data_IF_838254744832
#
_entry.id   IF_838254744832
#
_cell.length_a   1.000
_cell.length_b   1.000
_cell.length_c   1.000
_cell.angle_alpha   90.00
_cell.angle_beta   90.00
_cell.angle_gamma   90.00
#
_symmetry.space_group_name_H-M   'P 1'
#
loop_
_entity.id
_entity.type
_entity.pdbx_description
1 polymer ?
#
# COMPACT_ATOMS: atom_id res chain seq x y z
N UNK A 1 9.34 7.97 -51.94
CA UNK A 1 9.39 7.82 -51.58
C UNK A 1 9.35 8.00 -50.49
N UNK A 2 9.53 7.39 -51.16
CA UNK A 2 9.00 7.60 -49.69
C UNK A 2 8.84 7.51 -48.86
N UNK A 3 8.75 7.88 -48.90
CA UNK A 3 8.39 7.71 -47.89
C UNK A 3 8.23 7.66 -47.20
N UNK A 4 8.06 7.51 -47.25
CA UNK A 4 7.38 7.41 -46.14
C UNK A 4 7.27 7.22 -45.46
N UNK A 5 7.59 6.51 -45.52
CA UNK A 5 7.90 6.30 -44.71
C UNK A 5 8.02 6.71 -43.72
N UNK A 6 7.76 6.64 -43.45
CA UNK A 6 8.50 7.15 -42.70
C UNK A 6 7.35 6.95 -41.46
N UNK A 7 7.60 6.95 -41.34
CA UNK A 7 6.19 7.39 -40.76
C UNK A 7 6.39 6.67 -40.32
N UNK A 8 5.95 6.20 -40.19
CA UNK A 8 6.04 5.37 -39.55
C UNK A 8 6.79 5.41 -38.31
N UNK A 9 7.01 5.64 -38.55
CA UNK A 9 7.05 5.71 -36.77
C UNK A 9 7.21 6.07 -35.77
N UNK A 10 7.57 6.60 -35.89
CA UNK A 10 7.56 7.32 -34.80
C UNK A 10 6.29 6.92 -33.93
N UNK A 11 5.97 6.62 -34.34
CA UNK A 11 4.28 6.66 -33.78
C UNK A 11 4.33 5.75 -32.97
N UNK A 12 5.27 4.25 -33.07
CA UNK A 12 5.30 3.22 -32.17
C UNK A 12 5.73 4.34 -30.59
N UNK A 13 6.52 4.84 -30.99
CA UNK A 13 7.02 5.55 -29.94
C UNK A 13 5.96 6.11 -28.45
N UNK A 14 4.73 6.90 -28.91
CA UNK A 14 3.72 6.99 -28.01
C UNK A 14 3.28 5.55 -27.19
N UNK A 15 2.87 4.56 -28.13
CA UNK A 15 2.66 3.60 -27.42
C UNK A 15 2.85 3.72 -25.87
N UNK A 16 4.22 4.17 -25.83
CA UNK A 16 5.07 3.65 -24.40
C UNK A 16 4.99 4.33 -23.38
N UNK A 17 4.65 5.30 -23.35
CA UNK A 17 3.52 6.32 -22.46
C UNK A 17 2.27 5.63 -21.52
N UNK A 18 2.02 5.36 -22.67
CA UNK A 18 0.62 4.49 -21.95
C UNK A 18 0.51 4.40 -20.93
N UNK A 19 1.81 3.34 -20.62
CA UNK A 19 2.08 1.73 -19.78
C UNK A 19 1.90 2.55 -18.88
N UNK A 20 2.35 3.65 -18.80
CA UNK A 20 2.82 4.42 -17.33
C UNK A 20 1.36 4.35 -16.60
N UNK A 21 0.48 4.77 -16.75
CA UNK A 21 -0.87 5.59 -16.38
C UNK A 21 -1.25 3.89 -16.07
N UNK A 22 -1.35 2.54 -16.90
CA UNK A 22 -1.78 1.52 -16.87
C UNK A 22 -1.62 0.82 -15.80
N UNK A 23 -0.41 1.20 -14.83
CA UNK A 23 -0.33 0.86 -13.40
C UNK A 23 -0.93 0.83 -12.23
N UNK A 24 -1.43 2.23 -12.58
CA UNK A 24 -2.21 2.71 -11.29
C UNK A 24 -3.34 2.03 -10.75
N UNK A 25 -4.07 1.91 -11.39
CA UNK A 25 -5.63 1.20 -11.01
C UNK A 25 -5.90 -0.26 -10.67
N UNK A 26 -4.66 -0.64 -10.58
CA UNK A 26 -4.57 -2.22 -10.66
C UNK A 26 -4.77 -2.30 -8.97
N UNK A 27 -4.50 -1.15 -8.27
CA UNK A 27 -4.16 -1.40 -6.48
C UNK A 27 -5.17 -1.23 -6.14
N UNK A 28 -6.05 -0.86 -6.80
CA UNK A 28 -7.82 -0.45 -5.85
C UNK A 28 -8.25 -1.37 -5.39
N UNK A 29 -7.94 -3.29 -6.03
CA UNK A 29 -8.48 -3.90 -5.93
C UNK A 29 -8.62 -4.26 -4.38
N UNK A 30 -6.95 -4.21 -3.68
CA UNK A 30 -6.96 -4.85 -2.01
C UNK A 30 -6.66 -3.41 -1.61
N UNK A 31 -7.83 -2.33 -1.41
CA UNK A 31 -6.83 -1.37 -0.45
C UNK A 31 -8.37 -1.30 0.65
N UNK A 32 -7.41 -0.50 1.70
CA UNK A 32 -8.30 -0.09 2.51
C UNK A 32 -7.96 1.34 3.52
N UNK A 33 -8.88 2.08 3.77
CA UNK A 33 -8.29 3.43 4.26
C UNK A 33 -8.07 3.25 5.48
N UNK A 34 -6.79 3.76 6.19
CA UNK A 34 -6.80 3.93 7.35
C UNK A 34 -6.34 4.77 8.19
N UNK A 35 -6.46 5.53 9.52
CA UNK A 35 -6.29 7.20 9.96
C UNK A 35 -5.19 6.86 11.11
N UNK A 36 -4.12 7.96 10.96
CA UNK A 36 -2.79 7.37 12.12
C UNK A 36 -3.41 8.73 12.87
N UNK A 37 -3.97 8.48 14.13
CA UNK A 37 -4.05 9.58 14.75
C UNK A 37 -2.82 10.28 15.43
N UNK A 38 -1.88 9.28 15.16
CA UNK A 38 -0.13 10.08 15.67
C UNK A 38 0.42 9.88 14.77
N UNK A 39 1.67 10.52 14.89
CA UNK A 39 3.27 9.73 13.79
C UNK A 39 3.48 8.34 14.29
N UNK A 40 3.61 7.39 13.62
CA UNK A 40 4.14 6.38 13.92
C UNK A 40 4.81 5.79 12.69
N UNK A 41 5.69 4.66 13.17
CA UNK A 41 6.26 3.81 12.57
C UNK A 41 6.35 2.61 11.96
N UNK A 42 6.76 2.61 10.70
CA UNK A 42 6.13 1.28 10.07
C UNK A 42 7.42 0.73 9.36
N UNK A 43 8.10 -0.33 9.79
CA UNK A 43 9.51 -0.55 9.17
C UNK A 43 10.78 -0.02 9.37
N UNK A 44 10.72 0.72 10.59
CA UNK A 44 11.79 1.66 10.81
C UNK A 44 11.41 2.57 10.19
N UNK A 45 10.84 3.02 9.28
CA UNK A 45 10.50 4.32 8.80
C UNK A 45 9.25 5.08 9.06
N UNK A 46 9.43 6.58 9.15
CA UNK A 46 8.38 7.15 10.03
C UNK A 46 6.45 8.30 9.09
N UNK A 47 5.80 7.33 9.57
CA UNK A 47 4.52 8.02 8.59
C UNK A 47 3.83 8.71 9.91
N UNK A 48 3.61 10.20 9.37
CA UNK A 48 3.05 11.46 9.99
C UNK A 48 1.29 11.27 9.76
N UNK A 49 0.48 11.50 11.33
CA UNK A 49 -0.64 11.73 11.37
C UNK A 49 -1.46 12.20 10.10
N UNK A 50 -2.48 11.28 9.90
CA UNK A 50 -3.49 11.51 8.64
C UNK A 50 -4.09 9.91 8.35
N UNK A 51 -4.32 10.67 7.00
CA UNK A 51 -5.30 9.32 6.62
C UNK A 51 -4.45 8.34 5.17
N UNK A 52 -4.69 7.45 5.67
CA UNK A 52 -3.85 6.77 4.48
C UNK A 52 -4.32 5.87 3.72
N UNK A 53 -4.60 5.25 2.36
CA UNK A 53 -4.93 3.91 1.94
C UNK A 53 -3.75 3.43 1.37
N UNK A 54 -4.38 1.86 1.79
CA UNK A 54 -3.36 1.24 2.58
C UNK A 54 -3.57 -0.61 1.38
N UNK A 55 -2.84 -0.17 0.49
CA UNK A 55 -2.85 -1.72 -0.22
C UNK A 55 -1.66 -2.71 -0.04
N UNK A 56 -2.27 -3.63 -0.76
CA UNK A 56 -1.57 -4.76 -0.93
C UNK A 56 -1.36 -5.13 -2.04
N UNK A 57 -0.55 -6.70 -2.08
CA UNK A 57 -0.30 -7.71 -3.24
C UNK A 57 0.15 -8.78 -2.25
N UNK A 58 -0.97 -9.74 -1.85
CA UNK A 58 -0.63 -10.78 -1.34
C UNK A 58 0.23 -12.10 -2.14
N UNK A 59 1.29 -12.33 -1.12
CA UNK A 59 1.63 -13.47 -1.73
C UNK A 59 2.27 -14.70 -1.18
N UNK A 60 1.58 -14.67 -0.29
CA UNK A 60 0.97 -15.54 0.83
C UNK A 60 1.63 -16.87 1.46
N UNK A 61 2.01 -16.64 2.63
CA UNK A 61 1.21 -15.76 3.88
C UNK A 61 1.61 -13.89 3.87
N UNK A 62 2.86 -13.92 3.02
CA UNK A 62 3.11 -12.49 2.90
C UNK A 62 2.66 -11.51 2.23
N UNK A 63 3.00 -10.20 2.26
CA UNK A 63 2.06 -9.23 1.49
C UNK A 63 3.13 -8.01 1.35
N UNK A 64 3.18 -7.45 -0.12
CA UNK A 64 3.71 -6.25 0.23
C UNK A 64 2.61 -5.23 0.29
N UNK A 65 3.47 -4.29 1.47
CA UNK A 65 1.90 -3.31 1.28
C UNK A 65 2.69 -1.79 1.13
N UNK A 66 2.12 -1.34 0.72
CA UNK A 66 1.81 0.25 0.36
C UNK A 66 1.17 1.26 1.03
N UNK A 67 1.59 2.41 1.15
CA UNK A 67 0.55 3.32 2.78
C UNK A 67 0.57 4.47 1.26
N UNK A 68 -0.13 4.63 1.13
CA UNK A 68 -0.32 5.73 -0.01
C UNK A 68 -1.38 7.35 0.73
N UNK A 69 -0.90 8.41 -0.07
CA UNK A 69 -1.91 9.49 0.32
C UNK A 69 -1.66 9.98 -1.19
N UNK A 70 -3.55 10.24 -1.26
CA UNK A 70 -4.06 10.54 -2.73
C UNK A 70 -3.37 9.23 -3.51
N UNK A 71 -2.53 10.12 -4.80
CA UNK A 71 -1.93 8.96 -5.48
C UNK A 71 -0.64 8.92 -5.02
N UNK A 72 -0.25 9.06 -4.25
CA UNK A 72 1.34 9.39 -4.03
C UNK A 72 1.51 8.18 -2.48
N UNK A 73 1.93 6.74 -3.47
CA UNK A 73 2.70 5.99 -2.41
C UNK A 73 4.09 6.64 -1.83
N UNK A 74 3.59 6.47 -0.11
CA UNK A 74 4.22 7.34 0.86
C UNK A 74 5.51 6.35 1.24
N UNK A 75 5.22 4.99 1.62
CA UNK A 75 5.85 4.14 2.03
C UNK A 75 5.16 2.88 1.74
N UNK A 76 6.65 1.83 0.94
CA UNK A 76 6.45 0.46 0.79
C UNK A 76 7.37 -0.76 1.71
N UNK A 77 6.93 -1.39 1.90
CA UNK A 77 7.19 -2.75 3.32
C UNK A 77 6.66 -4.08 2.91
N UNK A 78 7.05 -4.46 3.77
CA UNK A 78 6.41 -5.94 3.76
C UNK A 78 5.60 -6.16 5.17
N UNK A 79 4.73 -7.17 4.79
CA UNK A 79 4.33 -7.22 5.86
C UNK A 79 3.64 -9.27 6.19
N UNK A 80 2.60 -9.23 6.55
CA UNK A 80 2.03 -10.47 6.52
C UNK A 80 0.66 -10.80 6.87
N UNK A 81 -0.07 -11.74 6.57
CA UNK A 81 -1.19 -11.38 6.74
C UNK A 81 -1.34 -12.81 7.94
N UNK A 82 -2.67 -12.91 9.02
CA UNK A 82 -2.84 -14.16 10.14
C UNK A 82 -3.94 -14.06 10.14
N UNK A 83 -4.45 -14.97 10.23
CA UNK A 83 -6.13 -15.64 10.47
C UNK A 83 -6.70 -15.59 11.61
N UNK A 84 -7.20 -14.86 12.07
CA UNK A 84 -7.16 -14.61 13.97
C UNK A 84 -8.64 -15.56 13.89
N UNK A 85 -9.58 -16.27 12.90
CA UNK A 85 -10.50 -16.58 13.45
C UNK A 85 -11.51 -16.40 13.40
N UNK A 86 -11.44 -15.27 13.62
CA UNK A 86 -12.91 -14.40 13.42
C UNK A 86 -13.39 -12.94 13.45
N UNK A 87 -14.31 -12.23 13.08
CA UNK A 87 -13.89 -10.96 11.82
C UNK A 87 -14.39 -9.57 12.92
N UNK A 88 -13.64 -8.53 12.36
CA UNK A 88 -13.33 -7.34 13.15
C UNK A 88 -14.25 -6.70 12.79
N UNK A 89 -14.82 -6.07 13.34
CA UNK A 89 -16.19 -4.56 13.28
C UNK A 89 -15.90 -3.63 12.79
N UNK A 90 -14.43 -3.40 13.24
CA UNK A 90 -14.07 -1.90 13.14
C UNK A 90 -12.01 -1.95 12.49
N UNK A 91 -12.27 -0.98 11.50
CA UNK A 91 -11.01 -0.84 11.43
C UNK A 91 -9.68 -0.64 12.51
N UNK A 92 -8.74 -1.17 12.63
CA UNK A 92 -7.92 -0.42 13.68
C UNK A 92 -6.88 -0.28 13.49
N UNK A 93 -6.28 0.32 13.62
CA UNK A 93 -4.39 0.29 13.76
C UNK A 93 -3.96 -0.09 15.22
N UNK A 94 -2.68 -0.82 15.42
CA UNK A 94 -2.29 -1.06 16.64
C UNK A 94 -0.86 -0.95 16.94
N UNK A 95 -0.64 -0.47 17.60
CA UNK A 95 0.67 0.27 18.02
C UNK A 95 1.40 -0.51 19.19
N UNK A 96 2.34 -0.56 19.10
CA UNK A 96 3.41 -0.86 20.55
C UNK A 96 4.41 0.59 20.37
N UNK A 97 4.64 0.51 21.77
CA UNK A 97 4.91 1.82 22.26
C UNK A 97 6.59 1.77 22.75
N UNK A 98 7.50 2.24 22.44
CA UNK A 98 8.96 2.05 23.30
C UNK A 98 8.92 2.76 23.99
N UNK A 99 10.84 2.81 24.95
CA UNK A 99 10.39 3.69 26.18
C UNK A 99 10.50 5.03 25.67
N UNK A 100 10.72 5.80 25.00
CA UNK A 100 10.84 6.87 24.08
C UNK A 100 9.56 7.31 23.79
N UNK A 101 8.60 6.26 24.19
CA UNK A 101 6.98 7.34 23.25
C UNK A 101 6.86 6.95 22.34
N UNK A 102 7.94 5.80 21.37
CA UNK A 102 7.88 6.28 19.65
C UNK A 102 6.71 4.93 19.50
N UNK A 103 5.64 5.20 18.78
CA UNK A 103 4.56 4.03 18.02
C UNK A 103 5.14 3.63 17.23
N UNK A 104 4.69 2.16 17.09
CA UNK A 104 5.37 1.45 16.04
C UNK A 104 4.00 1.18 15.59
N UNK A 105 3.84 0.37 13.74
CA UNK A 105 2.63 -0.07 13.96
C UNK A 105 2.91 -1.56 13.86
N UNK A 106 2.22 -2.23 14.36
CA UNK A 106 2.51 -3.81 15.11
C UNK A 106 1.55 -4.74 13.92
N UNK A 107 0.31 -3.77 13.97
CA UNK A 107 -0.85 -4.57 13.14
C UNK A 107 -2.15 -3.65 12.49
N UNK A 108 -2.75 -4.00 11.92
CA UNK A 108 -4.01 -3.58 11.31
C UNK A 108 -4.94 -4.55 11.19
N UNK A 109 -6.12 -3.90 12.00
CA UNK A 109 -7.33 -5.05 11.70
C UNK A 109 -7.92 -4.43 10.90
N UNK A 110 -8.43 -5.04 9.92
CA UNK A 110 -10.04 -4.46 8.69
C UNK A 110 -11.02 -4.86 9.08
N UNK A 111 -12.21 -3.95 8.51
CA UNK A 111 -13.40 -4.26 9.20
C UNK A 111 -14.51 -5.47 8.45
N UNK A 112 -14.69 -6.74 8.73
CA UNK A 112 -15.33 -7.85 8.29
C UNK A 112 -14.23 -8.70 7.73
N UNK A 113 -13.23 -8.68 8.60
CA UNK A 113 -12.43 -9.85 7.81
C UNK A 113 -11.32 -10.21 9.12
N UNK A 114 -11.47 -11.27 9.33
CA UNK A 114 -10.61 -12.07 10.29
C UNK A 114 -9.05 -11.76 9.95
N UNK A 115 -8.71 -11.82 8.53
CA UNK A 115 -7.33 -11.62 8.56
C UNK A 115 -6.57 -10.68 8.70
N UNK A 116 -5.66 -10.00 9.43
CA UNK A 116 -5.15 -9.03 10.10
C UNK A 116 -3.75 -8.94 9.20
N UNK A 117 -2.73 -7.49 9.33
CA UNK A 117 -1.62 -7.32 8.99
C UNK A 117 -0.84 -7.21 9.67
N UNK A 118 0.34 -8.02 9.82
CA UNK A 118 1.04 -7.67 10.75
C UNK A 118 2.33 -7.31 10.17
N UNK A 119 2.81 -6.52 10.79
CA UNK A 119 4.60 -6.37 10.16
C UNK A 119 5.50 -6.16 11.32
N UNK A 120 6.89 -7.01 10.45
CA UNK A 120 7.98 -6.85 11.75
C UNK A 120 8.54 -5.79 12.34
N UNK A 121 8.99 -6.05 13.12
CA UNK A 121 9.97 -4.73 13.68
C UNK A 121 11.40 -5.08 13.69
#
# INVERSE_FOLDING_TARGET
MNKHIRKCFGTGVLSLVLLLAARVPALAKNARTIVLSHDAVVSGKTLPAGEYAVQWQAHSPQATVEFAQGHKVVLSTEGRFEDRGKKYDSTTVLYDSDSNGTRTISEIRFAGSSEVLVFSQ
#
